data_IF_443860787081
#
_entry.id   IF_443860787081
#
_cell.length_a   1.000
_cell.length_b   1.000
_cell.length_c   1.000
_cell.angle_alpha   90.00
_cell.angle_beta   90.00
_cell.angle_gamma   90.00
#
_symmetry.space_group_name_H-M   'P 1'
#
loop_
_entity.id
_entity.type
_entity.pdbx_description
1 polymer ?
#
# COMPACT_ATOMS: atom_id res chain seq x y z
N UNK A 1 7.82 13.69 19.78
CA UNK A 1 7.09 12.82 19.20
C UNK A 1 5.80 11.80 20.42
N UNK A 2 4.46 11.85 19.55
CA UNK A 2 3.61 10.81 20.46
C UNK A 2 4.40 9.38 20.95
N UNK A 3 3.84 8.72 21.56
CA UNK A 3 4.12 7.46 21.68
C UNK A 3 4.03 6.24 21.29
N UNK A 4 4.70 5.42 20.64
CA UNK A 4 4.50 4.28 19.87
C UNK A 4 3.51 3.30 20.31
N UNK A 5 2.57 2.92 19.13
CA UNK A 5 1.48 2.23 19.58
C UNK A 5 1.61 0.84 20.67
N UNK A 6 1.08 0.20 21.56
CA UNK A 6 0.87 -0.89 22.33
C UNK A 6 0.10 -1.91 21.76
N UNK A 7 -1.07 -1.58 21.18
CA UNK A 7 -1.58 -2.58 20.69
C UNK A 7 -1.13 -3.97 19.11
N UNK A 8 -1.41 -4.56 18.76
CA UNK A 8 -1.72 -5.48 17.58
C UNK A 8 -2.73 -5.30 17.23
N UNK A 9 -2.70 -5.08 15.58
CA UNK A 9 -3.87 -5.01 15.51
C UNK A 9 -3.74 -6.00 13.77
N UNK A 10 -4.66 -6.75 13.42
CA UNK A 10 -4.85 -7.16 11.77
C UNK A 10 -6.03 -6.45 11.27
N UNK A 11 -6.43 -6.60 10.23
CA UNK A 11 -7.12 -6.19 9.32
C UNK A 11 -7.23 -6.34 7.68
N UNK A 12 -8.49 -6.46 7.42
CA UNK A 12 -9.18 -6.65 5.62
C UNK A 12 -9.54 -5.12 5.55
N UNK A 13 -9.41 -5.34 3.84
CA UNK A 13 -9.43 -4.00 3.13
C UNK A 13 -10.25 -4.40 1.85
N UNK A 14 -11.67 -4.33 1.88
CA UNK A 14 -11.99 -4.69 0.65
C UNK A 14 -12.35 -3.43 -0.28
N UNK A 15 -11.88 -3.48 -1.14
CA UNK A 15 -12.02 -2.71 -2.61
C UNK A 15 -12.60 -2.79 -3.68
N UNK A 16 -13.47 -1.79 -5.03
CA UNK A 16 -13.74 -2.95 -5.67
C UNK A 16 -12.76 -1.88 -7.45
N UNK A 17 -13.12 -2.59 -8.30
CA UNK A 17 -13.03 -1.91 -9.58
C UNK A 17 -14.00 -2.21 -10.96
N UNK A 18 -14.01 -0.92 -11.29
CA UNK A 18 -15.36 -0.50 -12.04
C UNK A 18 -14.98 -0.30 -13.23
N UNK A 19 -14.52 -0.86 -14.58
CA UNK A 19 -14.26 -0.56 -15.75
C UNK A 19 -12.29 -0.09 -15.42
N UNK A 20 -12.01 -0.36 -15.14
CA UNK A 20 -10.42 -0.17 -14.36
C UNK A 20 -9.29 -1.00 -14.28
N UNK A 21 -8.37 -0.39 -14.41
CA UNK A 21 -7.32 -1.66 -14.35
C UNK A 21 -6.46 -1.78 -12.93
N UNK A 22 -7.48 -2.23 -11.88
CA UNK A 22 -6.35 -2.04 -10.68
C UNK A 22 -5.05 -2.06 -10.57
N UNK A 23 -3.98 -3.32 -11.05
CA UNK A 23 -2.64 -3.05 -11.10
C UNK A 23 -2.37 -3.82 -12.23
N UNK A 24 -2.32 -3.31 -13.39
CA UNK A 24 -1.09 -4.05 -14.80
C UNK A 24 0.39 -4.24 -14.70
N UNK A 25 0.11 -5.23 -15.23
CA UNK A 25 1.37 -6.37 -15.58
C UNK A 25 2.15 -5.66 -16.37
N UNK A 26 3.38 -4.98 -16.01
CA UNK A 26 4.41 -4.56 -17.10
C UNK A 26 4.93 -5.70 -18.11
N UNK A 27 5.11 -7.23 -17.78
CA UNK A 27 5.54 -8.13 -17.99
C UNK A 27 4.49 -8.53 -19.30
N UNK A 28 3.20 -8.50 -19.08
CA UNK A 28 2.11 -9.08 -19.95
C UNK A 28 1.16 -7.67 -20.33
N UNK A 29 2.21 -6.66 -21.26
CA UNK A 29 0.99 -5.63 -22.10
C UNK A 29 0.41 -4.79 -21.24
N UNK A 30 0.60 -4.57 -19.49
CA UNK A 30 -0.26 -3.95 -18.41
C UNK A 30 -1.57 -4.44 -18.53
N UNK A 31 -1.60 -5.54 -18.55
CA UNK A 31 -2.95 -6.22 -18.64
C UNK A 31 -2.90 -6.56 -17.19
N UNK A 32 -4.35 -6.32 -16.64
CA UNK A 32 -4.67 -6.39 -15.16
C UNK A 32 -4.17 -8.09 -14.73
N UNK A 33 -3.57 -8.08 -13.61
CA UNK A 33 -2.83 -8.92 -13.37
C UNK A 33 -3.82 -10.01 -12.73
N UNK A 34 -3.82 -11.53 -13.16
CA UNK A 34 -4.65 -12.26 -12.86
C UNK A 34 -3.51 -13.58 -12.44
N UNK A 35 -4.12 -14.54 -11.19
CA UNK A 35 -3.68 -15.86 -10.87
C UNK A 35 -4.12 -16.79 -12.12
N UNK A 36 -3.17 -17.47 -13.07
CA UNK A 36 -3.56 -17.86 -13.87
C UNK A 36 -4.62 -19.51 -13.70
N UNK A 37 -4.27 -19.65 -12.69
CA UNK A 37 -5.26 -21.24 -11.94
C UNK A 37 -6.77 -21.22 -11.36
N UNK A 38 -6.59 -20.07 -10.87
CA UNK A 38 -7.75 -19.38 -10.60
C UNK A 38 -9.48 -18.61 -11.34
N UNK A 39 -8.52 -17.23 -11.93
CA UNK A 39 -8.87 -16.58 -12.62
C UNK A 39 -9.15 -15.51 -11.70
N UNK A 40 -8.79 -15.86 -10.67
CA UNK A 40 -8.73 -14.51 -9.81
C UNK A 40 -7.38 -13.22 -10.12
N UNK A 41 -7.69 -12.28 -10.05
CA UNK A 41 -7.63 -10.69 -9.89
C UNK A 41 -6.41 -10.40 -8.66
N UNK A 42 -5.45 -9.82 -8.96
CA UNK A 42 -4.28 -9.58 -7.73
C UNK A 42 -3.95 -8.57 -7.83
N UNK A 43 -3.80 -7.78 -6.92
CA UNK A 43 -3.25 -6.23 -6.69
C UNK A 43 -2.18 -6.74 -5.88
N UNK A 44 -0.59 -6.14 -5.91
CA UNK A 44 0.54 -6.10 -5.32
C UNK A 44 0.33 -5.38 -4.15
N UNK A 45 0.91 -6.08 -2.84
CA UNK A 45 1.39 -4.87 -1.47
C UNK A 45 1.66 -3.56 -2.14
N UNK A 46 2.93 -3.48 -2.93
CA UNK A 46 3.56 -2.60 -3.46
C UNK A 46 2.42 -1.48 -4.23
N UNK A 47 2.04 -1.86 -5.09
CA UNK A 47 0.74 -0.92 -5.45
C UNK A 47 -0.38 -0.12 -4.25
N UNK A 48 -0.32 -1.02 -3.58
CA UNK A 48 -1.51 -0.78 -2.21
C UNK A 48 -0.72 0.38 -1.38
N UNK A 49 0.61 -0.05 -1.01
CA UNK A 49 1.63 0.95 -0.10
C UNK A 49 1.33 2.12 -0.79
N UNK A 50 1.81 2.41 -2.44
CA UNK A 50 2.27 3.31 -3.33
C UNK A 50 0.63 4.23 -2.90
N UNK A 51 -0.41 4.14 -3.31
CA UNK A 51 -1.34 4.59 -2.82
C UNK A 51 -1.89 5.57 -1.27
N UNK A 52 -1.51 4.69 -0.79
CA UNK A 52 -1.32 5.39 0.66
C UNK A 52 -0.64 6.15 0.75
N UNK A 53 0.40 6.28 0.23
CA UNK A 53 2.08 6.71 0.47
C UNK A 53 1.53 8.17 -0.90
N UNK A 54 0.68 8.56 -2.00
CA UNK A 54 0.40 9.48 -2.38
C UNK A 54 -0.79 9.97 -1.64
N UNK A 55 -1.87 9.37 -0.93
CA UNK A 55 -2.46 9.66 -0.07
C UNK A 55 -2.08 10.71 0.89
N UNK A 56 -0.74 10.41 1.55
CA UNK A 56 -0.04 11.09 2.68
C UNK A 56 0.74 12.09 2.20
N UNK A 57 0.74 11.96 0.65
CA UNK A 57 1.83 13.15 0.56
C UNK A 57 0.43 14.19 0.14
N UNK A 58 -0.44 13.91 -0.37
CA UNK A 58 -1.76 15.12 -0.37
C UNK A 58 -1.76 15.45 0.53
N UNK A 59 -2.21 15.01 1.56
CA UNK A 59 -2.84 15.33 3.28
C UNK A 59 -1.85 16.04 3.99
N UNK A 60 -0.32 16.08 4.27
CA UNK A 60 0.70 16.51 4.74
C UNK A 60 1.50 16.85 3.86
N UNK A 61 1.50 17.44 2.77
CA UNK A 61 2.53 18.31 1.93
C UNK A 61 3.80 18.15 2.16
N UNK A 62 4.45 17.50 2.45
CA UNK A 62 5.70 17.09 3.29
C UNK A 62 5.77 17.92 4.33
N UNK A 63 4.92 18.29 5.38
CA UNK A 63 4.97 18.57 6.33
C UNK A 63 5.99 17.83 7.59
N UNK A 64 6.84 18.30 8.61
CA UNK A 64 7.90 17.64 9.12
C UNK A 64 7.12 16.30 10.10
N UNK A 65 8.09 15.02 9.52
CA UNK A 65 7.70 13.68 10.20
C UNK A 65 7.02 12.99 9.05
N UNK A 66 6.34 13.53 7.97
CA UNK A 66 5.41 12.67 7.29
C UNK A 66 5.47 12.68 5.52
N UNK A 67 7.22 13.00 5.56
CA UNK A 67 7.74 13.19 4.48
C UNK A 67 7.39 11.39 3.95
N UNK A 68 7.13 11.60 2.60
CA UNK A 68 7.54 10.45 1.49
C UNK A 68 8.86 9.92 0.95
N UNK A 69 9.87 8.91 1.61
CA UNK A 69 11.03 8.39 1.37
C UNK A 69 10.64 7.87 -0.34
N UNK A 70 9.70 6.94 -0.52
CA UNK A 70 9.89 6.47 -1.91
C UNK A 70 8.77 7.13 -2.59
N UNK A 71 9.30 8.30 -3.20
CA UNK A 71 8.70 9.55 -3.82
C UNK A 71 9.03 9.25 -5.01
N UNK A 72 8.01 9.81 -6.04
CA UNK A 72 7.74 9.94 -7.29
C UNK A 72 8.99 10.65 -7.81
N UNK A 73 9.44 9.99 -8.98
CA UNK A 73 10.83 11.34 -9.70
C UNK A 73 12.25 11.78 -8.46
N UNK A 74 11.86 11.04 -7.79
CA UNK A 74 12.60 11.63 -6.57
C UNK A 74 13.84 10.32 -6.24
N UNK A 75 15.34 10.97 -6.97
CA UNK A 75 16.19 9.86 -6.49
C UNK A 75 16.15 9.08 -4.71
N UNK A 76 16.58 8.37 -4.51
CA UNK A 76 16.47 7.95 -2.86
C UNK A 76 17.42 8.63 -2.26
N UNK A 77 19.13 8.45 -2.85
CA UNK A 77 20.04 9.05 -2.27
C UNK A 77 19.84 10.45 -2.05
N UNK A 78 19.29 11.23 -2.16
CA UNK A 78 18.51 12.48 -1.95
C UNK A 78 18.21 12.81 -0.23
N UNK A 79 17.41 11.70 -0.14
CA UNK A 79 16.67 11.81 1.54
C UNK A 79 18.24 10.93 2.64
N UNK A 80 18.74 10.16 1.74
CA UNK A 80 19.88 10.18 2.37
C UNK A 80 21.21 10.05 2.66
N UNK A 81 20.88 11.36 1.59
CA UNK A 81 22.22 12.15 2.11
C UNK A 81 21.99 13.61 3.05
N UNK A 82 20.85 13.58 3.19
CA UNK A 82 20.35 14.57 4.03
C UNK A 82 20.41 13.89 5.40
N UNK A 83 20.48 12.82 5.89
CA UNK A 83 20.19 12.21 6.99
C UNK A 83 21.82 12.06 7.63
N UNK A 84 22.84 12.03 6.26
CA UNK A 84 24.57 12.10 6.54
C UNK A 84 24.90 13.68 6.96
N UNK A 85 24.22 13.89 6.45
CA UNK A 85 24.52 15.61 6.22
C UNK A 85 23.93 16.38 7.24
N UNK A 86 23.20 15.63 8.41
CA UNK A 86 22.65 16.48 9.67
C UNK A 86 22.99 15.26 10.91
N UNK A 87 23.69 14.23 10.45
CA UNK A 87 24.89 13.67 11.39
C UNK A 87 26.08 14.12 11.32
N UNK A 88 26.65 14.85 10.23
CA UNK A 88 28.20 15.80 9.67
C UNK A 88 28.60 14.46 9.45
N UNK A 89 28.25 13.80 8.94
CA UNK A 89 29.02 12.48 7.99
C UNK A 89 29.16 12.86 6.98
N UNK A 90 30.90 12.82 6.84
CA UNK A 90 31.40 12.74 5.18
C UNK A 90 32.23 11.77 4.60
N UNK A 91 32.24 11.44 3.74
CA UNK A 91 33.80 10.61 3.28
C UNK A 91 33.27 9.18 3.35
N UNK A 92 34.27 8.65 3.94
CA UNK A 92 33.52 6.88 3.78
C UNK A 92 33.25 6.35 4.85
N UNK A 93 31.68 5.94 4.54
CA UNK A 93 30.78 5.64 5.69
C UNK A 93 31.16 3.95 6.52
N UNK A 94 32.40 3.62 5.68
CA UNK A 94 33.16 2.71 6.65
C UNK A 94 33.53 3.27 7.75
N UNK A 95 34.54 3.92 7.33
CA UNK A 95 35.29 4.53 8.18
C UNK A 95 34.31 5.40 9.22
N UNK A 96 33.34 6.25 9.22
CA UNK A 96 32.55 7.16 9.98
C UNK A 96 31.75 5.70 10.57
N UNK A 97 31.37 4.65 10.54
CA UNK A 97 31.43 3.98 11.55
C UNK A 97 31.85 3.00 12.30
N UNK A 98 33.38 3.32 12.18
CA UNK A 98 34.34 2.98 13.49
C UNK A 98 34.26 3.58 14.27
N UNK A 99 34.54 4.81 13.60
CA UNK A 99 34.76 6.20 14.57
C UNK A 99 33.19 6.56 15.85
N UNK A 100 31.80 6.10 14.94
CA UNK A 100 31.04 6.16 15.40
C UNK A 100 30.27 4.87 15.51
N UNK A 101 30.21 3.86 16.36
CA UNK A 101 29.42 2.41 16.46
C UNK A 101 28.00 2.99 16.67
N UNK A 102 27.60 3.70 16.88
CA UNK A 102 25.87 4.32 17.31
C UNK A 102 25.83 4.69 15.52
N UNK A 103 26.55 5.12 14.93
CA UNK A 103 25.62 5.73 13.69
C UNK A 103 24.70 4.83 13.02
N UNK A 104 24.67 3.81 13.13
CA UNK A 104 23.71 3.17 12.08
C UNK A 104 22.04 4.04 13.08
N UNK A 105 22.16 3.11 14.21
CA UNK A 105 20.93 3.64 15.27
C UNK A 105 20.84 5.00 14.74
N UNK A 106 21.57 6.14 14.55
CA UNK A 106 20.97 8.02 14.32
C UNK A 106 20.44 8.22 13.34
N UNK A 107 21.30 7.02 12.08
CA UNK A 107 20.43 7.42 10.43
C UNK A 107 19.16 6.79 10.56
N UNK A 108 19.02 5.51 11.30
CA UNK A 108 17.63 4.75 11.26
C UNK A 108 16.38 5.54 12.24
N UNK A 109 16.96 6.30 13.27
CA UNK A 109 16.60 7.48 14.18
C UNK A 109 16.17 8.56 13.17
N UNK A 110 17.50 9.00 12.30
CA UNK A 110 16.43 10.08 11.71
C UNK A 110 15.67 9.55 10.61
N UNK A 111 15.82 8.61 9.76
CA UNK A 111 14.47 8.13 8.54
C UNK A 111 13.42 7.72 9.57
N UNK A 112 13.40 7.08 10.36
CA UNK A 112 12.25 7.13 10.81
C UNK A 112 11.50 8.33 11.63
N UNK A 113 11.88 9.66 11.91
CA UNK A 113 11.70 10.50 12.42
C UNK A 113 11.54 11.24 11.12
N UNK A 114 11.73 11.33 10.12
CA UNK A 114 11.31 12.23 9.24
C UNK A 114 10.19 11.57 7.69
N UNK A 115 10.65 10.71 7.52
CA UNK A 115 9.18 9.53 6.66
C UNK A 115 9.16 8.69 6.87
N UNK A 116 7.27 8.66 6.74
CA UNK A 116 6.15 8.63 7.29
C UNK A 116 6.46 6.78 6.69
N UNK A 117 6.77 6.98 5.59
CA UNK A 117 6.57 5.44 5.27
C UNK A 117 7.50 4.60 5.73
N UNK A 118 8.92 5.05 5.62
CA UNK A 118 10.06 4.41 6.33
C UNK A 118 9.33 3.97 7.98
N UNK A 119 8.99 4.67 8.58
CA UNK A 119 8.43 4.43 9.86
C UNK A 119 7.23 3.51 10.02
N UNK A 120 6.35 3.24 9.14
CA UNK A 120 5.04 2.49 8.46
C UNK A 120 5.22 1.18 7.95
N UNK A 121 5.77 1.26 6.65
CA UNK A 121 5.92 -0.10 5.97
C UNK A 121 7.65 -0.29 5.88
N UNK A 122 8.46 -0.01 6.52
CA UNK A 122 10.22 0.15 6.72
C UNK A 122 10.09 0.29 5.05
N UNK A 123 11.60 0.14 5.06
CA UNK A 123 12.83 0.16 3.62
C UNK A 123 13.74 -0.65 3.64
N UNK A 124 14.53 -0.31 2.58
CA UNK A 124 15.64 -0.45 2.15
C UNK A 124 16.18 0.06 1.57
N UNK A 125 17.41 0.90 2.52
CA UNK A 125 17.78 2.41 1.76
C UNK A 125 19.16 1.40 1.17
N UNK A 126 19.17 1.45 0.18
CA UNK A 126 20.43 0.97 -0.66
C UNK A 126 21.96 1.83 -0.59
N UNK A 127 21.88 2.63 -0.33
CA UNK A 127 23.10 4.01 -0.11
C UNK A 127 23.76 3.04 1.30
N UNK A 128 23.05 2.77 2.37
CA UNK A 128 23.41 2.18 3.71
C UNK A 128 23.91 1.08 3.51
N UNK A 129 23.00 0.32 3.00
CA UNK A 129 23.53 -1.15 2.53
C UNK A 129 25.16 -1.40 2.06
N UNK A 130 25.01 -0.25 0.71
CA UNK A 130 26.35 -0.39 0.18
C UNK A 130 27.05 -0.39 0.74
N UNK A 131 27.19 1.03 1.89
CA UNK A 131 28.24 1.49 2.53
C UNK A 131 28.58 0.65 3.98
N UNK A 132 27.78 -0.87 3.83
CA UNK A 132 27.83 -1.93 4.96
C UNK A 132 27.53 -1.49 5.93
N UNK A 133 26.44 -0.63 6.18
CA UNK A 133 25.93 -0.40 7.84
C UNK A 133 24.13 -0.89 7.62
N UNK A 134 24.12 -1.39 8.68
CA UNK A 134 22.94 -2.11 9.37
C UNK A 134 21.31 -1.59 9.34
N UNK A 135 21.96 -0.36 9.39
CA UNK A 135 20.71 0.74 9.56
C UNK A 135 20.17 0.72 7.88
N UNK A 136 20.65 0.20 6.93
CA UNK A 136 19.94 0.07 5.40
C UNK A 136 18.60 -0.70 5.37
N UNK A 137 18.35 -1.48 6.20
CA UNK A 137 17.47 -2.41 6.46
C UNK A 137 16.35 -2.26 7.67
N UNK A 138 14.96 -1.36 7.58
CA UNK A 138 14.16 -1.11 8.38
C UNK A 138 13.36 -1.59 8.23
N UNK A 139 12.51 -2.81 9.15
CA UNK A 139 11.71 -3.39 9.09
C UNK A 139 10.23 -2.82 10.17
N UNK A 140 9.54 -2.04 8.89
CA UNK A 140 8.07 -1.35 9.62
C UNK A 140 7.40 -2.17 9.70
N UNK A 141 6.31 -1.33 10.90
CA UNK A 141 5.47 -2.67 11.66
C UNK A 141 4.21 -2.80 10.89
N UNK A 142 3.60 -2.30 9.79
CA UNK A 142 2.93 -1.96 8.84
C UNK A 142 3.34 -3.67 7.48
N UNK A 143 2.60 -4.10 7.47
CA UNK A 143 2.10 -4.98 6.60
C UNK A 143 1.29 -5.38 5.38
N UNK A 144 1.18 -5.57 4.19
CA UNK A 144 -0.32 -5.80 3.09
C UNK A 144 0.23 -7.18 2.53
N UNK A 145 -0.40 -8.11 2.74
CA UNK A 145 -0.70 -8.56 1.64
C UNK A 145 -0.88 -8.38 0.44
N UNK A 146 -0.91 -9.25 -0.63
CA UNK A 146 -1.43 -9.14 -1.95
C UNK A 146 -2.75 -9.30 -1.65
N UNK A 147 -3.73 -7.94 -2.13
CA UNK A 147 -5.17 -8.30 -2.59
C UNK A 147 -5.37 -9.37 -3.92
N UNK A 148 -6.60 -10.14 -3.25
CA UNK A 148 -6.90 -10.80 -4.62
C UNK A 148 -8.36 -11.01 -4.40
N UNK A 149 -9.02 -10.80 -5.52
CA UNK A 149 -10.72 -10.82 -5.97
C UNK A 149 -11.23 -11.30 -5.09
N UNK A 150 -12.19 -11.59 -5.16
CA UNK A 150 -13.08 -12.72 -4.40
C UNK A 150 -13.54 -13.25 -5.40
N UNK A 151 -14.43 -13.47 -6.48
CA UNK A 151 -14.46 -13.69 -7.64
C UNK A 151 -13.49 -13.98 -8.76
N UNK A 152 -13.63 -14.96 -9.78
CA UNK A 152 -12.19 -14.98 -10.85
C UNK A 152 -12.54 -13.66 -11.81
N UNK A 153 -12.08 -12.57 -12.40
CA UNK A 153 -12.28 -11.82 -13.10
C UNK A 153 -11.92 -12.11 -14.83
N UNK A 154 -12.57 -11.21 -15.16
CA UNK A 154 -12.39 -11.64 -16.83
C UNK A 154 -11.78 -10.14 -17.39
N UNK A 155 -10.68 -9.41 -17.36
CA UNK A 155 -10.60 -8.60 -18.64
C UNK A 155 -10.77 -8.62 -19.99
N UNK A 156 -11.13 -7.27 -19.83
CA UNK A 156 -11.35 -6.88 -21.79
C UNK A 156 -10.25 -6.14 -22.04
N UNK A 157 -10.13 -6.30 -23.63
CA UNK A 157 -9.02 -5.44 -23.97
C UNK A 157 -10.25 -4.41 -25.13
N UNK A 158 -9.83 -3.53 -24.65
CA UNK A 158 -11.00 -2.43 -25.41
C UNK A 158 -9.79 -1.30 -26.08
N UNK A 159 -10.32 -0.94 -27.16
CA UNK A 159 -9.82 -0.32 -28.66
C UNK A 159 -10.40 1.19 -27.98
N UNK A 160 -9.02 1.94 -28.13
CA UNK A 160 -9.74 3.33 -27.72
C UNK A 160 -9.62 4.38 -29.37
N UNK A 161 -10.10 5.30 -29.66
CA UNK A 161 -9.70 5.95 -30.47
C UNK A 161 -9.60 8.14 -30.03
N UNK A 162 -8.21 7.87 -30.54
CA UNK A 162 -8.10 9.35 -30.15
C UNK A 162 -8.17 10.30 -31.68
N UNK A 163 -8.87 11.68 -31.54
CA UNK A 163 -9.02 12.16 -32.74
C UNK A 163 -7.85 13.13 -33.75
N UNK A 164 -7.00 13.49 -31.91
CA UNK A 164 -5.64 14.25 -32.60
C UNK A 164 -4.74 13.13 -32.88
N UNK A 165 -3.78 13.62 -33.98
CA UNK A 165 -2.50 12.93 -34.69
C UNK A 165 -1.66 13.17 -33.93
N UNK A 166 0.08 12.66 -34.01
CA UNK A 166 1.25 13.15 -33.01
C UNK A 166 2.28 13.78 -33.93
N UNK A 167 1.88 13.24 -35.14
CA UNK A 167 3.20 14.24 -36.02
C UNK A 167 2.31 14.78 -37.66
N UNK A 168 2.68 15.29 -38.19
CA UNK A 168 2.20 16.23 -39.42
C UNK A 168 2.43 15.03 -40.70
N UNK A 169 3.22 14.39 -40.89
CA UNK A 169 3.77 13.08 -41.33
C UNK A 169 2.70 12.22 -41.45
N UNK A 170 2.09 12.04 -40.01
CA UNK A 170 1.67 10.99 -39.87
C UNK A 170 -0.32 11.66 -39.97
N UNK A 171 -0.45 12.61 -39.85
CA UNK A 171 -1.59 13.65 -40.30
C UNK A 171 -2.30 12.96 -41.98
N UNK A 172 -0.85 13.50 -42.82
CA UNK A 172 -1.40 13.19 -44.35
C UNK A 172 -1.49 11.30 -44.00
N UNK A 173 -1.70 10.48 -43.45
CA UNK A 173 -1.68 8.73 -43.32
C UNK A 173 -2.92 7.91 -42.65
N UNK A 174 -3.36 8.97 -41.61
CA UNK A 174 -4.45 8.74 -41.13
C UNK A 174 -5.37 9.83 -40.39
N UNK A 175 -6.26 9.89 -39.92
CA UNK A 175 -7.31 10.71 -39.23
C UNK A 175 -7.66 10.43 -37.83
N UNK A 176 -7.00 9.48 -37.60
CA UNK A 176 -7.37 8.90 -35.89
C UNK A 176 -5.41 8.69 -35.72
N UNK A 177 -6.05 8.43 -34.32
CA UNK A 177 -4.94 7.83 -33.03
C UNK A 177 -5.49 6.07 -32.48
N UNK A 178 -5.59 5.08 -32.68
CA UNK A 178 -6.13 4.07 -32.03
C UNK A 178 -4.78 3.39 -30.82
N UNK A 179 -5.47 3.41 -29.69
CA UNK A 179 -4.99 2.74 -28.53
C UNK A 179 -5.59 1.46 -28.05
N UNK A 180 -4.85 0.61 -26.94
CA UNK A 180 -5.39 -0.31 -26.67
C UNK A 180 -5.99 -0.11 -24.82
N UNK A 181 -6.34 -0.53 -24.49
CA UNK A 181 -6.67 -0.77 -22.75
C UNK A 181 -7.21 -1.94 -22.19
N UNK A 182 -6.27 -2.58 -21.48
CA UNK A 182 -7.12 -3.50 -20.66
C UNK A 182 -8.00 -3.14 -19.42
N UNK A 183 -9.24 -3.43 -19.11
CA UNK A 183 -10.53 -2.74 -18.34
C UNK A 183 -10.72 -4.48 -17.61
N UNK A 184 -10.81 -4.56 -16.09
CA UNK A 184 -11.80 -5.44 -15.63
C UNK A 184 -13.06 -4.94 -14.97
N UNK A 185 -14.33 -5.08 -16.19
CA UNK A 185 -15.91 -4.51 -15.89
C UNK A 185 -15.94 -4.51 -14.25
N UNK A 186 -15.85 -5.50 -13.68
CA UNK A 186 -16.10 -5.51 -12.47
C UNK A 186 -14.93 -6.20 -11.28
N UNK A 187 -14.61 -6.14 -10.03
CA UNK A 187 -13.92 -6.96 -9.49
C UNK A 187 -13.73 -6.56 -7.80
N UNK A 188 -14.67 -7.02 -6.77
CA UNK A 188 -14.14 -6.64 -5.41
C UNK A 188 -12.83 -7.90 -5.43
N UNK A 189 -12.03 -6.76 -4.65
CA UNK A 189 -10.85 -7.42 -3.97
C UNK A 189 -10.76 -6.98 -2.50
N UNK A 190 -10.41 -8.50 -1.88
CA UNK A 190 -9.42 -8.49 -0.56
C UNK A 190 -8.25 -8.38 -0.45
N UNK A 191 -7.66 -7.33 0.73
CA UNK A 191 -6.56 -7.35 0.79
C UNK A 191 -6.41 -7.49 2.42
N UNK A 192 -5.07 -7.82 2.74
CA UNK A 192 -5.35 -8.85 4.21
C UNK A 192 -3.81 -7.65 5.20
N UNK A 193 -3.57 -7.39 5.99
CA UNK A 193 -2.41 -6.29 7.01
C UNK A 193 -2.48 -6.77 8.41
N UNK A 194 -1.52 -6.11 8.70
CA UNK A 194 -0.64 -6.48 10.33
C UNK A 194 -0.25 -5.07 10.32
N UNK A 195 -0.05 -4.65 11.95
CA UNK A 195 0.42 -3.99 12.17
C UNK A 195 0.92 -4.39 13.79
N UNK A 196 2.46 -4.29 13.94
CA UNK A 196 3.14 -4.61 14.90
C UNK A 196 3.22 -3.81 15.66
N UNK A 197 2.98 -3.64 16.92
CA UNK A 197 3.16 -2.68 18.28
C UNK A 197 4.51 -3.08 18.61
N UNK A 198 4.88 -4.63 18.42
CA UNK A 198 6.61 -4.51 19.13
C UNK A 198 7.41 -4.30 18.04
N UNK A 199 7.23 -3.91 16.79
CA UNK A 199 8.12 -3.16 15.52
C UNK A 199 8.20 -1.80 16.04
N UNK A 200 6.89 -1.12 16.12
CA UNK A 200 6.08 0.30 16.40
C UNK A 200 7.22 0.50 17.49
N UNK A 201 7.23 0.01 18.58
CA UNK A 201 8.09 0.54 19.84
C UNK A 201 9.36 -0.06 19.68
N UNK A 202 9.50 -0.98 19.27
CA UNK A 202 11.14 -1.03 18.95
C UNK A 202 12.15 -0.58 17.95
N UNK A 203 11.83 -0.32 17.27
CA UNK A 203 12.19 -0.17 15.51
C UNK A 203 12.10 1.16 14.96
N UNK A 204 10.46 1.74 15.22
CA UNK A 204 10.11 2.88 13.77
C UNK A 204 9.40 3.90 14.97
N UNK A 205 9.15 3.74 15.90
CA UNK A 205 8.44 4.85 16.87
C UNK A 205 7.14 4.95 16.13
N UNK A 206 6.59 4.32 15.36
CA UNK A 206 5.04 3.95 14.36
C UNK A 206 4.20 4.65 15.72
N UNK A 207 3.03 5.69 15.73
CA UNK A 207 2.56 6.38 16.98
C UNK A 207 0.75 6.07 16.49
N UNK A 208 0.11 6.09 17.57
CA UNK A 208 -1.45 6.31 17.63
C UNK A 208 -1.81 7.36 16.60
N UNK A 209 -1.03 8.74 16.14
CA UNK A 209 -1.47 9.30 15.31
C UNK A 209 -1.08 8.44 13.93
N UNK A 210 0.24 8.31 13.72
CA UNK A 210 0.48 7.31 12.34
C UNK A 210 -0.67 6.20 12.05
N UNK A 211 -1.08 5.69 13.08
CA UNK A 211 -2.19 4.63 12.60
C UNK A 211 -3.06 5.15 12.28
N UNK A 212 -4.00 6.36 13.36
CA UNK A 212 -4.98 7.25 12.49
C UNK A 212 -4.89 7.22 10.92
N UNK A 213 -3.81 8.09 10.49
CA UNK A 213 -3.43 8.44 9.59
C UNK A 213 -3.42 7.17 8.64
N UNK A 214 -2.90 5.92 8.85
CA UNK A 214 -3.17 5.04 7.92
C UNK A 214 -4.30 4.40 7.45
N UNK A 215 -5.06 4.33 8.71
CA UNK A 215 -7.02 4.52 8.26
C UNK A 215 -7.25 5.55 7.36
N UNK A 216 -7.04 6.64 7.68
CA UNK A 216 -7.53 7.44 6.31
C UNK A 216 -7.41 7.00 5.31
N UNK A 217 -5.68 7.13 5.62
CA UNK A 217 -5.04 6.13 3.82
C UNK A 217 -5.71 5.85 3.41
N UNK A 218 -5.81 4.56 3.72
CA UNK A 218 -6.61 3.68 3.39
C UNK A 218 -7.78 3.82 3.31
N UNK A 219 -8.75 4.11 3.98
CA UNK A 219 -9.96 4.87 3.12
C UNK A 219 -10.10 5.34 2.13
N UNK A 220 -9.09 6.58 2.13
CA UNK A 220 -9.05 7.43 0.72
C UNK A 220 -7.82 7.09 -0.18
N UNK A 221 -7.82 6.19 -0.44
CA UNK A 221 -6.40 5.87 -0.93
C UNK A 221 -6.74 5.94 -2.46
N UNK A 222 -8.05 6.03 -2.76
CA UNK A 222 -8.68 5.57 -4.22
C UNK A 222 -8.77 7.56 -4.56
N UNK A 223 -9.78 8.30 -3.58
CA UNK A 223 -10.27 9.37 -4.14
C UNK A 223 -9.13 10.28 -4.51
N UNK A 224 -7.80 10.61 -4.42
CA UNK A 224 -6.85 11.15 -5.03
C UNK A 224 -5.95 10.74 -6.51
N UNK A 225 -6.62 9.22 -6.78
CA UNK A 225 -5.66 8.23 -8.06
C UNK A 225 -6.56 7.90 -9.18
N UNK A 226 -7.64 9.25 -8.97
CA UNK A 226 -8.52 9.03 -10.67
C UNK A 226 -7.33 9.00 -11.97
N UNK A 227 -7.61 7.88 -12.72
CA UNK A 227 -7.09 8.32 -14.20
C UNK A 227 -8.28 7.52 -15.35
N UNK A 228 -7.53 7.79 -16.33
CA UNK A 228 -8.36 7.06 -17.18
C UNK A 228 -8.19 5.32 -17.48
N UNK A 229 -7.00 5.13 -17.08
CA UNK A 229 -6.38 3.62 -16.72
C UNK A 229 -7.10 2.84 -15.36
N UNK A 230 -7.42 4.02 -14.90
CA UNK A 230 -7.83 3.11 -13.06
C UNK A 230 -9.71 3.09 -12.95
N UNK A 231 -10.26 3.53 -13.98
CA UNK A 231 -11.79 3.53 -14.05
C UNK A 231 -12.27 4.07 -12.59
N UNK A 232 -13.22 3.79 -11.61
CA UNK A 232 -13.54 3.67 -11.12
C UNK A 232 -13.17 2.73 -9.76
N UNK A 233 -12.75 2.72 -8.99
CA UNK A 233 -11.80 2.47 -7.58
C UNK A 233 -12.24 3.34 -6.53
N UNK A 234 -12.75 1.93 -5.07
CA UNK A 234 -13.38 2.62 -3.87
C UNK A 234 -13.05 1.89 -2.97
N UNK A 235 -12.25 2.41 -1.89
CA UNK A 235 -12.32 1.24 -0.63
C UNK A 235 -13.89 1.38 -0.09
N UNK A 236 -14.48 -0.22 0.04
CA UNK A 236 -15.91 -0.20 0.43
C UNK A 236 -15.89 -0.50 1.98
N UNK A 237 -15.02 -0.87 2.31
CA UNK A 237 -14.82 -1.56 4.17
C UNK A 237 -13.32 -1.80 4.44
N UNK A 238 -13.07 -1.03 5.77
CA UNK A 238 -12.09 -1.27 6.21
C UNK A 238 -12.25 -2.14 7.65
N UNK A 239 -12.12 -3.42 7.85
CA UNK A 239 -12.40 -4.29 9.27
C UNK A 239 -10.94 -4.27 10.15
N UNK A 240 -11.09 -3.82 11.18
CA UNK A 240 -10.07 -3.85 12.02
C UNK A 240 -9.86 -4.71 12.79
N UNK A 241 -9.55 -5.45 13.54
CA UNK A 241 -9.32 -6.22 14.58
C UNK A 241 -7.96 -5.61 15.24
N UNK A 242 -8.26 -4.99 16.67
CA UNK A 242 -7.95 -4.74 17.81
C UNK A 242 -7.68 -5.49 18.65
N UNK A 243 -6.06 -5.93 19.33
CA UNK A 243 -5.73 -6.71 20.05
C UNK A 243 -5.55 -6.49 21.18
N UNK A 244 -5.52 -6.57 22.33
CA UNK A 244 -5.46 -6.30 24.00
C UNK A 244 -4.35 -6.06 24.28
N UNK A 245 -3.28 -7.00 23.43
CA UNK A 245 -1.99 -7.13 23.58
C UNK A 245 -1.14 -6.71 22.72
N UNK A 246 0.62 -6.55 22.97
CA UNK A 246 1.16 -6.44 21.76
C UNK A 246 1.63 -7.36 20.95
N UNK A 247 1.54 -8.60 21.39
CA UNK A 247 1.65 -9.48 20.42
C UNK A 247 0.50 -10.50 20.13
N UNK A 248 -0.61 -9.71 20.32
CA UNK A 248 -1.89 -9.83 19.98
C UNK A 248 -2.41 -11.72 20.45
N UNK A 249 -3.73 -11.69 20.82
CA UNK A 249 -4.71 -12.30 21.27
C UNK A 249 -5.28 -13.80 20.60
N UNK A 250 -5.15 -13.88 19.40
CA UNK A 250 -5.04 -14.27 18.63
C UNK A 250 -3.95 -14.42 17.51
N UNK A 251 -4.34 -15.55 16.92
CA UNK A 251 -3.64 -16.02 15.50
C UNK A 251 -4.70 -14.89 14.38
N UNK A 252 -3.51 -14.58 13.58
CA UNK A 252 -3.96 -13.58 12.21
C UNK A 252 -5.60 -14.28 11.35
N UNK A 253 -5.02 -15.47 11.37
CA UNK A 253 -5.68 -16.28 10.23
C UNK A 253 -7.13 -16.73 10.62
N UNK A 254 -7.28 -16.61 12.04
CA UNK A 254 -8.60 -16.61 12.43
C UNK A 254 -9.61 -15.67 12.31
N UNK A 255 -8.79 -14.37 12.71
CA UNK A 255 -9.33 -13.16 12.63
C UNK A 255 -10.32 -12.93 10.49
N UNK A 256 -8.86 -13.15 9.86
CA UNK A 256 -9.48 -13.00 8.83
C UNK A 256 -10.24 -14.22 8.36
N UNK A 257 -10.52 -15.43 8.82
CA UNK A 257 -11.98 -16.53 8.61
C UNK A 257 -12.67 -15.96 9.02
N UNK A 258 -12.67 -15.51 10.02
CA UNK A 258 -13.82 -14.85 10.82
C UNK A 258 -14.39 -13.65 9.60
N UNK A 259 -14.13 -13.43 8.97
CA UNK A 259 -14.66 -11.99 7.61
C UNK A 259 -14.85 -12.75 6.86
N UNK A 260 -16.16 -13.35 6.17
CA UNK A 260 -17.05 -14.06 5.42
C UNK A 260 -17.42 -13.12 3.75
N UNK A 261 -16.58 -13.14 3.01
CA UNK A 261 -17.45 -12.45 1.39
C UNK A 261 -18.47 -12.88 0.29
N UNK A 262 -19.67 -13.01 0.64
CA UNK A 262 -20.36 -13.95 0.03
C UNK A 262 -21.41 -13.44 -1.30
N UNK A 263 -21.34 -13.48 -2.43
CA UNK A 263 -22.39 -13.72 -3.28
C UNK A 263 -23.59 -13.78 -3.10
N UNK A 264 -24.54 -12.67 -3.27
CA UNK A 264 -26.04 -12.53 -2.68
C UNK A 264 -26.52 -13.31 -3.87
N UNK A 265 -27.74 -14.03 -2.81
CA UNK A 265 -28.71 -15.38 -3.74
C UNK A 265 -29.05 -14.68 -5.08
N UNK A 266 -29.26 -15.60 -6.37
CA UNK A 266 -29.82 -15.22 -7.77
C UNK A 266 -28.67 -14.19 -8.02
N UNK A 267 -27.49 -13.71 -8.02
CA UNK A 267 -26.35 -13.21 -8.31
C UNK A 267 -25.35 -13.79 -9.18
N UNK A 268 -25.47 -13.84 -10.07
CA UNK A 268 -24.76 -15.12 -11.10
C UNK A 268 -23.34 -14.43 -11.51
N UNK A 269 -23.46 -12.71 -11.72
CA UNK A 269 -22.69 -12.13 -12.41
C UNK A 269 -22.22 -10.75 -12.12
N UNK A 270 -21.70 -10.59 -10.50
CA UNK A 270 -21.77 -9.45 -9.76
C UNK A 270 -21.22 -8.23 -10.76
N UNK A 271 -21.54 -7.05 -10.15
CA UNK A 271 -21.21 -5.75 -11.18
C UNK A 271 -21.15 -4.42 -10.14
N UNK A 272 -21.37 -4.65 -8.94
CA UNK A 272 -21.34 -3.74 -7.83
C UNK A 272 -21.08 -4.20 -6.58
N UNK A 273 -20.84 -3.44 -5.16
CA UNK A 273 -20.28 -4.10 -3.99
C UNK A 273 -21.64 -4.68 -3.55
N UNK A 274 -22.76 -3.78 -3.76
CA UNK A 274 -24.17 -4.11 -3.31
C UNK A 274 -24.68 -5.68 -3.91
N UNK A 275 -23.68 -6.15 -4.53
CA UNK A 275 -24.20 -7.99 -4.55
C UNK A 275 -23.60 -9.03 -3.92
N UNK A 276 -22.65 -8.52 -2.54
CA UNK A 276 -21.78 -9.25 -1.85
C UNK A 276 -22.78 -8.96 -0.78
N UNK A 277 -22.68 -10.12 0.50
CA UNK A 277 -22.94 -9.86 1.30
C UNK A 277 -21.74 -10.17 2.32
N UNK A 278 -21.04 -9.16 3.24
CA UNK A 278 -19.81 -9.02 4.03
C UNK A 278 -20.36 -8.96 5.49
N UNK A 279 -19.89 -10.42 6.04
CA UNK A 279 -20.24 -10.49 7.52
C UNK A 279 -18.86 -11.10 8.32
N UNK A 280 -19.11 -10.60 9.64
CA UNK A 280 -17.82 -10.61 10.56
C UNK A 280 -18.51 -11.99 11.76
N UNK A 281 -17.74 -12.87 11.95
CA UNK A 281 -18.31 -13.59 13.41
C UNK A 281 -18.30 -12.63 14.20
N UNK A 282 -20.10 -13.17 14.79
CA UNK A 282 -20.79 -12.52 15.75
C UNK A 282 -19.47 -12.88 17.48
N UNK A 283 -18.67 -13.95 17.35
CA UNK A 283 -18.18 -14.26 18.17
C UNK A 283 -16.73 -14.46 17.97
N UNK A 284 -15.65 -13.48 19.01
CA UNK A 284 -14.17 -13.29 18.06
C UNK A 284 -13.01 -14.10 19.36
N UNK A 285 -12.46 -14.20 19.32
CA UNK A 285 -11.44 -14.57 20.23
C UNK A 285 -11.38 -13.60 21.81
N UNK A 286 -11.36 -14.07 22.80
CA UNK A 286 -11.30 -13.17 23.84
C UNK A 286 -9.96 -12.51 23.77
N UNK A 287 -10.17 -11.05 23.97
CA UNK A 287 -9.29 -9.43 23.94
C UNK A 287 -8.71 -9.56 22.61
N UNK A 288 -9.92 -9.75 21.42
CA UNK A 288 -10.11 -8.70 19.95
C UNK A 288 -11.38 -8.36 20.23
N UNK A 289 -11.07 -7.09 19.86
CA UNK A 289 -12.41 -5.84 19.04
C UNK A 289 -12.22 -6.09 18.12
N UNK A 290 -13.33 -5.86 17.38
CA UNK A 290 -13.75 -5.76 15.85
C UNK A 290 -13.91 -4.62 15.40
N UNK A 291 -13.66 -3.35 14.69
CA UNK A 291 -14.15 -2.02 14.24
C UNK A 291 -14.20 -1.86 12.86
N UNK A 292 -15.28 -1.89 12.42
CA UNK A 292 -15.64 -1.59 10.74
C UNK A 292 -15.91 -0.36 10.23
N UNK A 293 -15.12 0.42 9.67
CA UNK A 293 -15.18 1.34 9.02
C UNK A 293 -15.29 1.57 7.48
N UNK A 294 -16.22 2.99 6.63
CA UNK A 294 -16.31 2.82 5.53
C UNK A 294 -16.36 4.17 4.96
#
# INVERSE_FOLDING_TARGET
>A
MSEAIHNRYDFVILFDVENGNPNGDPDAGNMPRIDPETGCGLVTDVCLKRKIRNYVETAKEDAPGYRIYIKDQVPLQRSDAEALAYLGVQGDLKAAKKDDPALDGKIRDFMCRNFYDIRTFGAVMTTFVKGALNCGQVRGPVQLSFARSVDPILPQEVTITRVAITTEADAEKKGTEMGRKYIVPYGLYRAEGYVSANLARKTTGFSEEDLELLWQAILNMFENDHSAARGKMAVRELIVFRHDSELGNAPAYKLFDAVQVTRKEGVTVPRCYRDYTVTVADTLPAGVTCLRME
#
